data_IF_083759259810
#
_entry.id   IF_083759259810
#
_cell.length_a   1.000
_cell.length_b   1.000
_cell.length_c   1.000
_cell.angle_alpha   90.00
_cell.angle_beta   90.00
_cell.angle_gamma   90.00
#
_symmetry.space_group_name_H-M   'P 1'
#
loop_
_entity.id
_entity.type
_entity.pdbx_description
1 polymer ?
#
# COMPACT_ATOMS: atom_id res chain seq x y z
N UNK A 1 16.81 -4.49 20.63
CA UNK A 1 15.99 -2.83 20.12
C UNK A 1 15.54 -2.73 18.70
N UNK A 2 17.38 -2.53 18.08
CA UNK A 2 17.49 -1.97 16.72
C UNK A 2 16.59 -2.78 15.53
N UNK A 3 16.43 -4.15 16.16
CA UNK A 3 15.43 -5.06 15.00
C UNK A 3 13.89 -4.66 14.96
N UNK A 4 13.77 -4.68 16.26
CA UNK A 4 12.24 -3.93 16.52
C UNK A 4 11.59 -3.05 16.13
N UNK A 5 12.59 -1.49 16.10
CA UNK A 5 12.64 -0.53 15.31
C UNK A 5 12.31 -0.31 13.83
N UNK A 6 13.31 -1.32 13.09
CA UNK A 6 13.38 -1.38 12.20
C UNK A 6 11.72 -1.89 11.08
N UNK A 7 11.42 -3.07 12.38
CA UNK A 7 10.28 -4.00 11.75
C UNK A 7 9.21 -2.90 11.58
N UNK A 8 9.18 -2.05 12.66
CA UNK A 8 7.71 -0.79 13.45
C UNK A 8 8.01 0.26 11.94
N UNK A 9 9.30 0.86 11.53
CA UNK A 9 9.72 1.16 10.34
C UNK A 9 9.18 1.20 8.72
N UNK A 10 9.37 -0.55 8.63
CA UNK A 10 8.96 -0.86 7.63
C UNK A 10 7.31 -1.16 7.34
N UNK A 11 6.79 -1.55 8.59
CA UNK A 11 4.99 -1.06 8.88
C UNK A 11 4.61 -0.09 8.27
N UNK A 12 5.07 1.73 8.79
CA UNK A 12 4.46 2.36 8.74
C UNK A 12 4.42 2.47 7.38
N UNK A 13 6.00 2.19 6.64
CA UNK A 13 6.42 2.62 5.48
C UNK A 13 5.17 2.10 4.54
N UNK A 14 5.33 0.55 4.36
CA UNK A 14 4.21 -0.45 3.61
C UNK A 14 2.60 0.61 3.86
N UNK A 15 2.25 0.94 5.01
CA UNK A 15 1.12 0.99 5.59
C UNK A 15 1.08 2.57 4.33
N UNK A 16 2.06 3.36 4.57
CA UNK A 16 2.28 4.99 3.73
C UNK A 16 1.87 4.35 2.45
N UNK A 17 3.31 3.62 2.02
CA UNK A 17 2.58 3.29 0.42
C UNK A 17 1.33 2.73 -0.48
N UNK A 18 0.40 1.65 0.58
CA UNK A 18 -0.56 1.34 0.45
C UNK A 18 -2.17 2.30 0.49
N UNK A 19 -1.66 3.68 1.65
CA UNK A 19 -2.47 4.26 1.08
C UNK A 19 -2.66 5.01 0.33
N UNK A 20 -1.25 5.85 -0.30
CA UNK A 20 -1.15 6.53 -1.66
C UNK A 20 -1.30 5.87 -2.65
N UNK A 21 -0.97 4.42 -3.41
CA UNK A 21 -1.69 4.23 -4.06
C UNK A 21 -3.14 3.85 -4.03
N UNK A 22 -3.73 3.57 -3.06
CA UNK A 22 -5.18 3.73 -2.66
C UNK A 22 -5.81 5.03 -3.06
N UNK A 23 -5.21 6.10 -2.69
CA UNK A 23 -5.91 6.98 -2.38
C UNK A 23 -5.63 7.99 -4.26
N UNK A 24 -4.72 7.50 -4.80
CA UNK A 24 -4.14 7.97 -5.86
C UNK A 24 -5.35 6.90 -7.11
N UNK A 25 -5.41 5.85 -6.82
CA UNK A 25 -6.44 5.39 -7.20
C UNK A 25 -8.26 5.76 -7.46
N UNK A 26 -8.64 5.90 -5.91
CA UNK A 26 -9.60 6.69 -6.22
C UNK A 26 -10.00 7.96 -6.67
N UNK A 27 -8.83 8.99 -6.48
CA UNK A 27 -8.70 10.05 -7.08
C UNK A 27 -8.71 9.89 -9.13
N UNK A 28 -8.29 9.07 -9.42
CA UNK A 28 -8.18 8.50 -10.63
C UNK A 28 -9.57 8.07 -11.34
N UNK A 29 -10.63 7.48 -10.41
CA UNK A 29 -11.66 7.07 -10.81
C UNK A 29 -12.43 8.32 -10.86
N UNK A 30 -12.54 8.90 -9.91
CA UNK A 30 -12.99 10.28 -9.78
C UNK A 30 -12.54 11.59 -11.16
N UNK A 31 -11.53 11.12 -11.64
CA UNK A 31 -10.91 12.67 -12.18
C UNK A 31 -11.22 11.79 -14.03
N UNK A 32 -11.37 10.56 -14.23
CA UNK A 32 -12.00 9.76 -15.42
C UNK A 32 -13.80 10.36 -15.21
N UNK A 33 -14.07 10.39 -14.61
CA UNK A 33 -15.37 10.64 -14.52
C UNK A 33 -15.90 12.40 -14.99
N UNK A 34 -14.86 12.67 -14.88
CA UNK A 34 -14.75 14.72 -15.02
C UNK A 34 -13.52 15.20 -16.14
N UNK A 35 -13.12 13.81 -16.87
CA UNK A 35 -12.88 14.29 -18.22
C UNK A 35 -11.23 14.18 -17.90
N UNK A 36 -10.87 15.07 -16.81
CA UNK A 36 -9.68 15.68 -16.76
C UNK A 36 -8.25 14.95 -16.26
N UNK A 37 -8.31 13.35 -16.70
CA UNK A 37 -7.00 12.83 -16.25
C UNK A 37 -7.29 11.37 -16.94
N UNK A 38 -6.88 11.17 -17.87
CA UNK A 38 -7.31 9.41 -18.50
C UNK A 38 -5.93 8.08 -18.06
N UNK A 39 -6.11 7.56 -16.93
CA UNK A 39 -4.82 7.09 -16.48
C UNK A 39 -4.83 5.47 -17.54
N UNK A 40 -3.97 5.57 -18.54
CA UNK A 40 -3.45 3.77 -19.01
C UNK A 40 -4.43 3.04 -18.21
N UNK A 41 -5.28 2.03 -18.63
CA UNK A 41 -5.80 1.33 -18.04
C UNK A 41 -4.73 0.30 -17.10
N UNK A 42 -3.80 -0.25 -17.80
CA UNK A 42 -2.55 -0.51 -17.56
C UNK A 42 -2.33 -0.37 -15.72
N UNK A 43 -1.84 1.28 -16.25
CA UNK A 43 -1.60 1.74 -14.91
C UNK A 43 -2.24 1.88 -13.64
N UNK A 44 -3.97 1.42 -13.93
CA UNK A 44 -4.52 1.02 -12.71
C UNK A 44 -4.53 0.13 -12.25
N UNK A 45 -4.34 -1.06 -13.37
CA UNK A 45 -3.90 -2.56 -12.86
C UNK A 45 -3.11 -2.44 -12.27
N UNK A 46 -1.81 -1.64 -12.37
CA UNK A 46 -0.92 -1.79 -11.54
C UNK A 46 -1.17 -1.28 -10.00
N UNK A 47 -1.83 -0.38 -10.52
CA UNK A 47 -2.06 0.38 -9.21
C UNK A 47 -2.66 -0.67 -8.01
N UNK A 48 -3.75 -1.38 -8.39
CA UNK A 48 -4.52 -2.07 -7.42
C UNK A 48 -3.72 -3.76 -7.43
N UNK A 49 -3.03 -4.19 -8.15
CA UNK A 49 -2.46 -4.97 -7.44
C UNK A 49 -1.15 -4.67 -6.33
N UNK A 50 -0.58 -3.12 -6.79
CA UNK A 50 0.08 -2.59 -5.57
C UNK A 50 -0.51 -2.08 -4.12
N UNK A 51 -1.91 -2.05 -4.50
CA UNK A 51 -2.66 -1.92 -3.28
C UNK A 51 -2.74 -3.54 -2.61
N UNK A 52 -3.19 -4.15 -3.00
CA UNK A 52 -3.23 -5.49 -2.55
C UNK A 52 -1.74 -6.23 -2.39
N UNK A 53 -1.00 -5.97 -2.59
CA UNK A 53 0.74 -6.67 -2.30
C UNK A 53 1.11 -6.00 -1.09
N UNK A 54 0.78 -4.50 -0.98
CA UNK A 54 1.17 -3.89 0.16
C UNK A 54 -0.14 -4.22 1.35
N UNK A 55 -0.80 -4.29 1.16
CA UNK A 55 -2.02 -4.84 2.37
C UNK A 55 -1.11 -6.66 2.48
N UNK A 56 -1.09 -7.22 1.84
CA UNK A 56 -0.77 -8.49 1.88
C UNK A 56 0.45 -8.41 2.75
N UNK A 57 1.85 -7.65 2.34
CA UNK A 57 3.13 -7.23 3.50
C UNK A 57 2.88 -6.97 4.27
N UNK A 58 2.08 -5.89 4.65
CA UNK A 58 1.16 -5.82 6.02
C UNK A 58 1.39 -6.58 7.01
N UNK A 59 0.39 -7.77 6.34
CA UNK A 59 0.15 -8.66 7.95
C UNK A 59 1.05 -9.59 7.86
N UNK A 60 2.00 -9.43 6.36
CA UNK A 60 3.21 -10.68 7.18
C UNK A 60 4.00 -9.70 8.33
N UNK A 61 4.64 -8.75 7.74
CA UNK A 61 5.04 -7.88 8.55
C UNK A 61 5.06 -8.11 9.99
N UNK A 62 3.26 -7.32 9.88
CA UNK A 62 2.84 -7.41 11.57
C UNK A 62 2.94 -9.53 12.07
N UNK A 63 2.54 -10.10 10.98
CA UNK A 63 2.59 -11.66 12.16
C UNK A 63 4.06 -12.13 12.11
N UNK A 64 5.02 -11.64 11.75
CA UNK A 64 7.12 -10.97 12.26
C UNK A 64 7.17 -10.76 13.47
N UNK A 65 6.41 -9.95 13.49
CA UNK A 65 6.58 -9.14 15.00
C UNK A 65 6.13 -9.79 16.00
N UNK A 66 4.88 -10.38 15.86
CA UNK A 66 4.24 -11.18 16.84
C UNK A 66 4.70 -12.12 17.23
N UNK A 67 5.07 -12.90 16.19
CA UNK A 67 6.09 -13.94 16.28
C UNK A 67 7.51 -13.53 17.29
N UNK A 68 8.09 -12.62 17.29
CA UNK A 68 9.28 -12.31 17.85
C UNK A 68 8.73 -11.60 19.40
N UNK A 69 7.69 -11.67 19.33
CA UNK A 69 7.13 -11.24 21.34
C UNK A 69 6.11 -12.27 21.71
N UNK A 70 6.05 -13.01 21.21
CA UNK A 70 5.49 -14.22 21.89
C UNK A 70 7.37 -15.40 21.83
#
# INVERSE_FOLDING_TARGET
MIINSFYILLIVLVFLIGIYNFLFLIFSQKTEKELIIILPEMAKKTLMVNVGISIFAFFIILYVLLQRII
#
